data_IF_167746581185
#
_entry.id   IF_167746581185
#
_cell.length_a   1.000
_cell.length_b   1.000
_cell.length_c   1.000
_cell.angle_alpha   90.00
_cell.angle_beta   90.00
_cell.angle_gamma   90.00
#
_symmetry.space_group_name_H-M   'P 1'
#
loop_
_entity.id
_entity.type
_entity.pdbx_description
1 polymer ?
#
# COMPACT_ATOMS: atom_id res chain seq x y z
N UNK A 1 48.18 -5.50 6.52
CA UNK A 1 49.17 -5.25 7.65
C UNK A 1 47.94 -4.83 8.98
N UNK A 2 48.05 -5.65 9.74
CA UNK A 2 46.81 -6.51 10.92
C UNK A 2 46.97 -5.57 12.31
N UNK A 3 46.00 -5.25 12.74
CA UNK A 3 45.92 -5.63 14.04
C UNK A 3 44.58 -5.87 14.41
N UNK A 4 44.56 -7.21 15.12
CA UNK A 4 43.21 -8.01 15.68
C UNK A 4 43.10 -7.20 17.02
N UNK A 5 42.27 -6.91 17.16
CA UNK A 5 41.76 -7.02 18.82
C UNK A 5 40.58 -7.92 18.92
N UNK A 6 41.02 -8.86 19.81
CA UNK A 6 39.68 -9.99 20.43
C UNK A 6 39.05 -9.09 21.64
N UNK A 7 37.36 -9.06 21.94
CA UNK A 7 36.95 -8.35 22.50
C UNK A 7 35.60 -9.18 22.59
N UNK A 8 35.32 -10.89 23.54
CA UNK A 8 34.35 -11.41 24.02
C UNK A 8 33.30 -10.54 25.14
N UNK A 9 32.41 -10.64 24.65
CA UNK A 9 31.41 -10.43 25.98
C UNK A 9 30.30 -11.41 25.64
N UNK A 10 30.59 -12.46 27.08
CA UNK A 10 29.27 -13.04 27.33
C UNK A 10 28.12 -12.55 27.36
N UNK A 11 27.16 -12.47 26.64
CA UNK A 11 25.73 -12.24 26.77
C UNK A 11 24.48 -13.12 26.58
N UNK A 12 24.26 -13.71 28.00
CA UNK A 12 22.98 -15.29 27.65
C UNK A 12 22.31 -15.24 26.08
N UNK A 13 21.70 -16.22 26.01
CA UNK A 13 21.23 -16.42 24.54
C UNK A 13 19.82 -16.39 24.59
N UNK A 14 19.51 -15.05 23.81
CA UNK A 14 18.33 -14.59 23.96
C UNK A 14 18.13 -15.66 22.50
N UNK A 15 16.93 -16.84 22.81
CA UNK A 15 16.66 -17.32 22.30
C UNK A 15 15.89 -16.82 20.29
N UNK A 16 16.53 -17.10 19.92
CA UNK A 16 16.05 -17.04 18.68
C UNK A 16 15.59 -17.89 17.79
N UNK A 17 14.01 -17.92 18.03
CA UNK A 17 13.14 -18.65 17.19
C UNK A 17 13.61 -19.09 15.92
N UNK A 18 14.58 -19.85 15.86
CA UNK A 18 15.05 -20.67 14.91
C UNK A 18 13.38 -21.44 13.89
N UNK A 19 13.39 -20.27 13.50
CA UNK A 19 12.25 -21.22 12.16
C UNK A 19 12.34 -22.24 11.59
N UNK A 20 11.75 -23.32 11.70
CA UNK A 20 11.80 -24.81 11.62
C UNK A 20 12.17 -24.79 9.95
N UNK A 21 13.14 -25.65 9.18
CA UNK A 21 13.08 -25.54 7.86
C UNK A 21 11.15 -25.94 7.46
N UNK A 22 11.14 -25.21 7.02
CA UNK A 22 9.60 -25.47 6.04
C UNK A 22 9.83 -26.30 5.19
N UNK A 23 9.09 -27.54 5.60
CA UNK A 23 8.86 -28.71 4.42
C UNK A 23 7.99 -28.51 3.28
N UNK A 24 8.86 -28.15 1.94
CA UNK A 24 7.72 -27.93 0.43
C UNK A 24 7.35 -28.92 -0.19
N UNK A 25 6.41 -29.25 -0.38
CA UNK A 25 5.67 -30.89 -0.71
C UNK A 25 5.01 -30.17 -2.05
N UNK A 26 4.58 -31.31 -2.76
CA UNK A 26 4.05 -31.26 -3.81
C UNK A 26 2.30 -31.02 -3.23
N UNK A 27 1.71 -29.99 -4.62
CA UNK A 27 0.25 -29.23 -3.58
C UNK A 27 -0.76 -30.08 -3.20
N UNK A 28 -1.08 -30.22 -2.18
CA UNK A 28 -2.25 -31.28 -1.72
C UNK A 28 -3.76 -30.46 -1.47
N UNK A 29 -3.62 -29.64 -1.60
CA UNK A 29 -4.62 -28.49 -1.54
C UNK A 29 -5.17 -28.20 0.66
N UNK A 30 -4.04 -28.12 0.80
CA UNK A 30 -4.20 -27.53 2.16
C UNK A 30 -4.70 -26.11 2.71
N UNK A 31 -4.80 -25.42 1.50
CA UNK A 31 -4.98 -23.91 1.74
C UNK A 31 -6.49 -23.34 2.57
N UNK A 32 -6.06 -22.54 3.58
CA UNK A 32 -7.04 -22.13 4.52
C UNK A 32 -8.37 -21.34 3.92
N UNK A 33 -9.77 -21.73 4.46
CA UNK A 33 -10.67 -20.62 3.53
C UNK A 33 -11.33 -19.87 4.97
N UNK A 34 -10.66 -18.15 4.86
CA UNK A 34 -11.48 -17.64 5.48
C UNK A 34 -12.74 -16.71 4.77
N UNK A 35 -13.92 -16.50 5.26
CA UNK A 35 -15.33 -16.51 4.58
C UNK A 35 -14.87 -15.01 4.51
N UNK A 36 -15.20 -13.82 3.98
CA UNK A 36 -15.11 -13.09 4.01
C UNK A 36 -16.79 -12.18 5.02
N UNK A 37 -16.34 -11.94 6.26
CA UNK A 37 -17.93 -11.61 7.27
C UNK A 37 -18.03 -10.09 7.39
N UNK A 38 -17.61 -9.10 6.17
CA UNK A 38 -18.08 -7.67 6.70
C UNK A 38 -18.70 -6.77 5.74
N UNK A 39 -19.89 -6.38 6.24
CA UNK A 39 -20.66 -5.95 5.49
C UNK A 39 -19.65 -4.55 4.79
N UNK A 40 -20.08 -4.17 3.90
CA UNK A 40 -19.41 -2.64 3.53
C UNK A 40 -20.32 -1.59 3.84
N UNK A 41 -19.50 -1.10 4.77
CA UNK A 41 -20.13 0.11 5.96
C UNK A 41 -19.69 0.93 4.90
N UNK A 42 -20.86 2.12 4.55
CA UNK A 42 -20.64 3.23 4.42
C UNK A 42 -21.69 4.72 4.76
N UNK A 43 -21.04 4.66 6.01
CA UNK A 43 -21.29 5.73 6.92
C UNK A 43 -21.53 7.29 5.75
N UNK A 44 -22.85 7.32 5.12
CA UNK A 44 -23.11 8.61 4.42
C UNK A 44 -24.03 9.34 5.31
N UNK A 45 -24.20 10.67 4.93
CA UNK A 45 -25.85 11.71 5.05
C UNK A 45 -26.31 11.94 3.88
N UNK A 46 -27.30 12.22 3.55
CA UNK A 46 -28.60 11.85 2.49
C UNK A 46 -28.04 11.70 1.05
N UNK A 47 -28.47 11.65 0.45
CA UNK A 47 -28.51 11.36 -1.73
C UNK A 47 -28.78 12.80 -2.14
N UNK A 48 -28.88 13.96 -1.91
CA UNK A 48 -28.63 15.44 -2.14
C UNK A 48 -27.18 16.31 -2.53
N UNK A 49 -26.56 15.22 -1.52
CA UNK A 49 -25.34 15.57 -1.78
C UNK A 49 -24.10 15.89 -2.99
N UNK A 50 -23.69 17.52 -2.84
CA UNK A 50 -22.55 17.69 -4.11
C UNK A 50 -21.33 16.74 -4.01
N UNK A 51 -20.16 16.85 -5.12
CA UNK A 51 -19.25 16.53 -4.99
C UNK A 51 -18.35 17.46 -3.60
N UNK A 52 -18.77 18.64 -3.54
CA UNK A 52 -18.96 19.98 -2.46
C UNK A 52 -19.15 19.18 -1.10
N UNK A 53 -20.17 18.91 -1.20
CA UNK A 53 -20.90 18.43 -0.16
C UNK A 53 -20.28 16.61 0.95
N UNK A 54 -19.94 16.22 -0.10
CA UNK A 54 -18.71 15.24 0.28
C UNK A 54 -17.82 15.25 0.67
N UNK A 55 -16.92 16.29 0.18
CA UNK A 55 -15.70 16.92 -0.01
C UNK A 55 -15.54 16.59 1.60
N UNK A 56 -16.70 17.82 1.78
CA UNK A 56 -16.58 18.52 3.55
C UNK A 56 -16.98 17.20 4.73
N UNK A 57 -17.07 16.21 4.12
CA UNK A 57 -16.96 15.10 4.91
C UNK A 57 -15.62 14.63 5.55
N UNK A 58 -14.87 15.00 4.63
CA UNK A 58 -13.47 14.58 4.61
C UNK A 58 -12.37 16.01 5.28
N UNK A 59 -12.95 16.80 4.94
CA UNK A 59 -12.31 18.23 5.47
C UNK A 59 -13.27 19.58 5.70
N UNK A 60 -12.64 19.71 6.65
CA UNK A 60 -13.97 20.98 7.27
C UNK A 60 -13.82 21.90 6.63
N UNK A 61 -14.60 23.32 7.08
CA UNK A 61 -14.98 24.66 6.59
C UNK A 61 -13.51 25.75 6.85
N UNK A 62 -12.65 25.25 7.86
CA UNK A 62 -11.53 26.03 7.93
C UNK A 62 -10.03 25.45 7.04
N UNK A 63 -10.12 24.37 6.73
CA UNK A 63 -9.10 23.79 5.99
C UNK A 63 -10.06 24.45 4.12
N UNK A 64 -11.20 24.20 3.68
CA UNK A 64 -11.45 24.96 2.96
C UNK A 64 -11.30 26.10 2.47
N UNK A 65 -11.34 27.03 3.17
CA UNK A 65 -10.97 28.58 3.35
C UNK A 65 -9.79 28.95 3.14
N UNK A 66 -8.60 28.10 3.56
CA UNK A 66 -7.24 28.32 2.90
C UNK A 66 -6.70 27.94 1.58
N UNK A 67 -7.87 27.69 0.84
CA UNK A 67 -7.36 26.97 -0.42
C UNK A 67 -7.67 28.12 -1.68
N UNK A 68 -8.47 28.97 -1.76
CA UNK A 68 -9.25 29.46 -3.01
C UNK A 68 -9.26 30.86 -3.31
N UNK A 69 -8.68 31.06 -4.80
CA UNK A 69 -8.30 32.18 -5.22
C UNK A 69 -8.42 33.01 -6.08
N UNK A 70 -8.61 34.54 -5.87
CA UNK A 70 -9.09 35.90 -6.69
C UNK A 70 -10.35 35.92 -6.27
N UNK A 71 -11.82 35.48 -6.74
CA UNK A 71 -12.43 36.02 -6.32
C UNK A 71 -12.94 36.14 -4.87
N UNK A 72 -11.86 35.08 -3.84
CA UNK A 72 -12.46 35.05 -2.74
C UNK A 72 -11.62 35.69 -1.95
N UNK A 73 -10.31 36.11 -2.42
CA UNK A 73 -9.31 36.82 -1.48
C UNK A 73 -8.36 36.77 -2.41
N UNK A 74 -7.23 38.25 -2.50
CA UNK A 74 -6.26 39.07 -2.96
C UNK A 74 -4.92 37.90 -2.86
N UNK A 75 -4.49 38.30 -4.00
CA UNK A 75 -3.11 37.43 -4.44
C UNK A 75 -2.47 37.43 -3.05
N UNK A 76 -1.82 38.95 -2.52
CA UNK A 76 -1.02 39.01 -1.46
C UNK A 76 -1.45 38.27 -0.46
N UNK A 77 -2.96 38.28 0.59
CA UNK A 77 -3.17 37.03 1.23
C UNK A 77 -3.20 36.40 1.05
N UNK A 78 -3.58 35.50 -0.17
CA UNK A 78 -3.20 34.16 -0.05
C UNK A 78 -1.38 33.62 -0.23
N UNK A 79 -0.53 34.63 -0.70
CA UNK A 79 0.92 34.10 -0.13
C UNK A 79 1.12 34.36 1.44
N UNK A 80 0.48 35.19 1.65
CA UNK A 80 0.52 35.43 3.34
C UNK A 80 -0.05 34.30 4.30
N UNK A 81 -0.87 33.70 4.04
CA UNK A 81 -1.68 32.41 4.93
C UNK A 81 -1.02 31.41 4.38
N UNK A 82 -0.59 30.84 2.74
CA UNK A 82 0.25 30.21 2.54
C UNK A 82 1.80 30.08 3.00
N UNK A 83 2.42 31.20 3.11
CA UNK A 83 3.38 31.67 3.81
C UNK A 83 3.51 31.29 5.65
N UNK A 84 2.30 31.47 6.26
CA UNK A 84 2.23 31.09 7.53
C UNK A 84 1.09 29.86 7.63
N UNK A 85 1.23 28.51 6.83
CA UNK A 85 0.17 27.66 6.92
C UNK A 85 1.14 26.54 7.79
N UNK A 86 0.48 25.87 8.27
CA UNK A 86 1.01 25.04 9.44
C UNK A 86 -0.45 23.80 10.04
N UNK A 87 0.24 22.73 10.33
CA UNK A 87 -0.71 21.57 10.82
C UNK A 87 -0.30 21.61 11.88
N UNK A 88 0.19 21.84 12.76
CA UNK A 88 0.92 21.07 14.56
C UNK A 88 1.07 22.28 14.81
N UNK A 89 1.35 22.98 16.24
CA UNK A 89 2.39 24.16 16.86
C UNK A 89 3.42 23.47 16.87
N UNK A 90 4.68 24.41 16.35
CA UNK A 90 6.00 24.02 16.39
C UNK A 90 6.53 24.19 17.73
N UNK A 91 5.64 24.73 18.81
CA UNK A 91 6.72 24.72 19.80
C UNK A 91 6.49 23.09 20.81
N UNK A 92 5.29 22.53 20.05
CA UNK A 92 5.44 21.13 20.86
C UNK A 92 6.29 19.97 19.88
N UNK A 93 7.01 19.86 18.91
CA UNK A 93 7.59 18.82 17.71
C UNK A 93 8.79 19.10 18.77
N UNK A 94 8.95 18.19 19.12
CA UNK A 94 10.31 17.71 19.64
C UNK A 94 11.26 17.64 18.24
N UNK A 95 13.01 18.42 18.86
CA UNK A 95 13.51 18.51 17.72
C UNK A 95 14.05 16.86 16.85
N UNK A 96 14.13 16.09 17.27
CA UNK A 96 14.40 14.64 16.66
C UNK A 96 13.04 13.91 16.15
N UNK A 97 11.96 14.93 15.92
CA UNK A 97 10.93 14.15 15.23
C UNK A 97 10.52 14.61 13.85
N UNK A 98 11.01 13.66 12.76
CA UNK A 98 10.99 14.20 11.15
C UNK A 98 9.64 14.90 11.04
N UNK A 99 8.05 13.54 11.65
CA UNK A 99 7.24 13.88 11.21
C UNK A 99 6.37 14.94 11.55
N UNK A 100 6.69 15.34 12.75
CA UNK A 100 6.23 16.40 13.45
C UNK A 100 5.09 17.49 13.28
N UNK A 101 5.65 17.58 11.57
CA UNK A 101 4.90 19.08 10.99
C UNK A 101 3.69 18.64 10.54
N UNK A 102 3.77 17.74 10.03
CA UNK A 102 2.71 16.90 9.57
C UNK A 102 1.39 15.75 9.99
N UNK A 103 2.26 15.14 11.08
CA UNK A 103 1.71 13.30 11.53
C UNK A 103 -0.01 13.96 11.81
N UNK A 104 0.17 14.92 12.77
CA UNK A 104 -1.31 15.01 13.08
C UNK A 104 -2.60 15.26 12.11
N UNK A 105 -1.95 15.62 11.41
CA UNK A 105 -2.87 15.81 9.94
C UNK A 105 -2.93 14.57 9.26
N UNK A 106 -1.93 13.68 9.40
CA UNK A 106 -2.29 12.51 8.53
C UNK A 106 -3.25 11.19 9.22
N UNK A 107 -3.37 11.68 10.68
CA UNK A 107 -3.83 10.46 11.68
C UNK A 107 -5.25 11.08 12.20
N UNK A 108 -5.85 12.56 11.73
CA UNK A 108 -7.11 12.98 11.72
C UNK A 108 -7.52 12.68 10.05
N UNK A 109 -7.06 12.63 9.46
CA UNK A 109 -7.28 12.35 8.02
C UNK A 109 -7.65 10.99 7.85
N UNK A 110 -6.57 9.72 8.62
CA UNK A 110 -6.62 8.63 8.28
C UNK A 110 -8.36 8.17 9.72
N UNK A 111 -8.29 8.77 10.52
CA UNK A 111 -9.36 8.48 11.61
C UNK A 111 -10.75 8.86 10.59
N UNK A 112 -11.20 10.49 9.68
CA UNK A 112 -12.21 9.86 9.22
C UNK A 112 -12.37 9.21 7.66
N UNK A 113 -11.22 8.86 7.11
CA UNK A 113 -11.12 7.87 5.98
C UNK A 113 -11.91 6.40 6.59
N UNK A 114 -11.41 6.20 7.87
CA UNK A 114 -11.45 4.84 8.86
C UNK A 114 -13.09 4.65 9.15
N UNK A 115 -13.72 5.73 9.67
CA UNK A 115 -15.04 5.72 10.28
C UNK A 115 -16.08 6.06 9.11
N UNK A 116 -15.56 6.42 7.75
CA UNK A 116 -16.36 6.64 6.16
C UNK A 116 -16.62 4.92 5.85
N UNK A 117 -15.63 4.31 5.40
CA UNK A 117 -15.50 3.29 4.22
C UNK A 117 -15.28 1.88 4.55
N UNK A 118 -15.54 1.38 5.22
CA UNK A 118 -14.49 -0.18 5.44
C UNK A 118 -14.70 -0.94 4.27
N UNK A 119 -13.36 -1.59 3.64
CA UNK A 119 -12.93 -1.36 2.66
C UNK A 119 -13.59 -3.09 2.10
N UNK A 120 -14.32 -3.76 1.28
CA UNK A 120 -14.34 -4.93 0.74
C UNK A 120 -13.37 -5.74 1.03
N UNK A 121 -13.26 -6.68 0.57
CA UNK A 121 -12.45 -8.47 0.97
C UNK A 121 -11.10 -8.20 0.29
N UNK A 122 -10.98 -7.29 -1.02
CA UNK A 122 -9.32 -7.09 -1.66
C UNK A 122 -9.14 -5.84 -1.46
N UNK A 123 -7.88 -5.76 -0.70
CA UNK A 123 -7.29 -4.28 0.05
C UNK A 123 -5.99 -4.63 -0.83
N UNK A 124 -5.18 -3.80 -1.03
CA UNK A 124 -3.82 -3.58 -1.36
C UNK A 124 -2.84 -2.45 -0.37
N UNK A 125 -1.62 -2.87 -0.40
CA UNK A 125 -0.77 -1.86 0.11
C UNK A 125 0.76 -2.11 -0.88
N UNK A 126 1.38 -0.65 -1.43
CA UNK A 126 1.94 -0.36 -2.19
C UNK A 126 2.02 1.20 -1.69
N UNK A 127 3.38 1.92 -2.78
CA UNK A 127 3.68 2.63 -2.22
C UNK A 127 3.65 3.83 -2.89
N UNK A 128 3.32 4.63 -2.76
CA UNK A 128 3.36 6.28 -3.33
C UNK A 128 4.53 7.57 -3.25
N UNK A 129 4.54 8.12 -4.13
CA UNK A 129 5.96 9.14 -4.23
C UNK A 129 5.17 10.36 -4.62
N UNK A 130 5.40 11.21 -3.45
CA UNK A 130 4.71 12.88 -3.55
C UNK A 130 5.97 13.79 -4.12
N UNK A 131 5.83 14.53 -5.09
CA UNK A 131 7.60 14.84 -5.76
C UNK A 131 7.94 16.08 -4.68
N UNK A 132 8.97 15.61 -4.67
CA UNK A 132 9.65 16.86 -3.46
C UNK A 132 11.27 16.87 -4.30
N UNK A 133 11.59 17.73 -4.14
CA UNK A 133 13.14 18.14 -4.43
C UNK A 133 13.79 18.92 -3.69
N UNK A 134 13.52 19.55 -2.56
CA UNK A 134 14.18 20.60 -1.30
C UNK A 134 14.88 19.78 -0.60
N UNK A 135 15.39 20.67 0.16
CA UNK A 135 15.99 19.90 1.19
C UNK A 135 14.87 19.23 2.37
N UNK A 136 15.84 18.04 2.35
CA UNK A 136 14.41 16.97 3.32
C UNK A 136 15.10 15.71 3.76
N UNK A 137 15.63 15.48 5.03
CA UNK A 137 16.20 14.14 5.70
C UNK A 137 16.21 13.03 4.78
N UNK A 138 14.58 12.80 4.82
CA UNK A 138 13.86 11.20 4.12
C UNK A 138 13.12 11.43 2.79
N UNK A 139 13.71 12.41 2.06
CA UNK A 139 13.73 12.57 0.75
C UNK A 139 14.05 11.31 0.10
N UNK A 140 13.21 10.63 -0.54
CA UNK A 140 13.81 9.23 -1.63
C UNK A 140 13.92 9.55 -2.66
N UNK A 141 15.21 8.72 -3.48
CA UNK A 141 15.00 8.67 -4.89
C UNK A 141 14.46 7.07 -5.15
N UNK A 142 14.08 7.05 -6.66
CA UNK A 142 13.40 6.11 -7.00
C UNK A 142 13.15 6.16 -8.49
N UNK A 143 13.95 5.67 -9.36
CA UNK A 143 14.13 5.36 -10.67
C UNK A 143 12.99 5.30 -11.20
N UNK A 144 12.68 4.33 -11.11
CA UNK A 144 11.32 4.02 -11.59
C UNK A 144 9.76 4.48 -11.78
N UNK A 145 10.08 5.43 -10.71
CA UNK A 145 8.46 6.49 -10.52
C UNK A 145 8.67 7.62 -11.97
N UNK A 146 7.87 7.85 -12.18
CA UNK A 146 7.84 9.31 -13.07
C UNK A 146 8.64 10.73 -12.87
N UNK A 147 8.33 10.87 -11.01
CA UNK A 147 8.74 11.91 -10.65
C UNK A 147 10.28 10.86 -9.67
N UNK A 148 11.11 11.48 -9.94
CA UNK A 148 12.47 10.43 -9.49
C UNK A 148 12.53 10.52 -8.10
N UNK A 149 12.19 11.92 -7.26
CA UNK A 149 12.72 12.12 -6.14
C UNK A 149 11.23 12.87 -5.47
N UNK A 150 11.27 12.46 -4.46
CA UNK A 150 9.97 12.62 -3.34
C UNK A 150 9.96 12.31 -1.59
N UNK A 151 8.86 12.67 -1.49
CA UNK A 151 8.44 11.81 0.22
C UNK A 151 7.63 10.59 -0.43
N UNK A 152 8.76 9.84 -0.04
CA UNK A 152 7.83 7.85 0.30
C UNK A 152 6.91 7.74 1.07
N UNK A 153 5.43 7.61 0.74
CA UNK A 153 4.30 6.98 1.88
C UNK A 153 4.25 5.50 1.34
N UNK A 154 4.00 4.89 2.44
CA UNK A 154 2.95 3.37 2.01
C UNK A 154 1.87 4.09 2.44
N UNK A 155 1.15 2.76 1.02
CA UNK A 155 -0.35 3.55 1.28
C UNK A 155 -1.49 2.12 1.40
N UNK A 156 -2.75 1.72 2.01
CA UNK A 156 -3.26 1.08 1.84
C UNK A 156 -4.51 1.28 1.08
N UNK A 157 -4.98 0.79 0.09
CA UNK A 157 -6.04 1.13 -0.80
C UNK A 157 -7.05 0.16 -0.81
N UNK A 158 -8.54 0.12 -1.08
CA UNK A 158 -9.32 -0.72 -1.57
C UNK A 158 -9.18 -0.46 -3.11
N UNK A 159 -10.15 -1.80 -3.38
CA UNK A 159 -9.94 -2.11 -4.99
C UNK A 159 -10.55 -1.11 -5.91
N UNK A 160 -11.25 0.27 -5.43
CA UNK A 160 -11.85 1.03 -5.82
C UNK A 160 -10.95 2.04 -5.78
N UNK A 161 -9.70 2.43 -5.33
CA UNK A 161 -8.83 3.29 -5.21
C UNK A 161 -9.39 3.80 -3.82
N UNK A 162 -9.71 3.81 -2.82
CA UNK A 162 -9.80 4.70 -1.85
C UNK A 162 -9.13 4.38 -0.61
N UNK A 163 -7.94 5.49 -0.65
CA UNK A 163 -6.71 5.42 0.25
C UNK A 163 -7.35 5.47 1.40
N UNK A 164 -7.33 4.28 2.17
CA UNK A 164 -7.83 3.99 3.71
C UNK A 164 -7.09 4.52 4.85
N UNK A 165 -5.67 4.38 4.87
CA UNK A 165 -4.66 4.51 5.63
C UNK A 165 -3.20 4.14 4.99
N UNK A 166 -2.33 5.11 5.57
CA UNK A 166 -0.73 5.71 4.87
C UNK A 166 0.42 6.20 6.55
N UNK A 167 1.16 5.41 5.88
CA UNK A 167 2.47 5.86 6.40
C UNK A 167 4.05 6.30 5.45
N UNK A 168 4.08 7.95 6.41
CA UNK A 168 5.46 8.50 5.80
C UNK A 168 6.63 7.47 6.20
N UNK A 169 7.34 7.41 4.85
CA UNK A 169 8.48 6.73 4.85
C UNK A 169 9.88 7.76 5.22
N UNK A 170 10.16 7.76 6.67
CA UNK A 170 11.11 8.53 7.33
C UNK A 170 12.27 8.17 7.24
N UNK A 171 13.01 7.29 6.90
CA UNK A 171 14.18 7.01 6.62
C UNK A 171 14.65 5.90 7.85
N UNK A 172 15.93 5.70 8.60
CA UNK A 172 16.27 5.32 9.27
C UNK A 172 15.80 5.98 10.76
N UNK A 173 15.72 5.74 12.09
CA UNK A 173 15.55 5.88 12.96
C UNK A 173 16.27 7.11 13.14
N UNK A 174 16.22 8.52 14.48
CA UNK A 174 17.00 9.65 15.00
C UNK A 174 18.03 9.18 15.43
N UNK A 175 18.06 7.73 15.78
CA UNK A 175 19.09 7.17 16.59
C UNK A 175 19.94 5.89 15.42
N UNK A 176 19.67 6.41 14.46
CA UNK A 176 20.48 6.16 12.92
C UNK A 176 20.21 4.22 12.90
N UNK A 177 19.69 3.55 13.63
CA UNK A 177 18.90 2.09 13.54
C UNK A 177 17.68 2.16 12.52
N UNK A 178 18.69 1.20 11.75
CA UNK A 178 17.29 0.80 10.29
C UNK A 178 16.58 -0.12 10.91
N UNK A 179 15.21 -0.08 11.11
CA UNK A 179 13.68 -0.56 11.41
C UNK A 179 13.97 -2.11 10.84
N UNK A 180 14.26 -3.35 11.40
CA UNK A 180 13.88 -4.81 11.36
C UNK A 180 12.82 -4.83 10.61
N UNK A 181 12.39 -5.81 9.75
CA UNK A 181 11.25 -6.28 9.09
C UNK A 181 10.39 -4.66 8.58
N UNK A 182 11.04 -3.60 8.53
CA UNK A 182 10.18 -2.59 8.28
C UNK A 182 9.15 -3.41 6.97
N UNK A 183 8.96 -3.62 6.17
CA UNK A 183 8.10 -3.99 5.12
C UNK A 183 7.27 -5.12 5.79
N UNK A 184 7.49 -6.11 6.67
CA UNK A 184 6.48 -6.45 7.62
C UNK A 184 5.82 -5.58 8.37
N UNK A 185 6.42 -5.11 9.12
CA UNK A 185 5.34 -3.98 10.07
C UNK A 185 4.80 -3.14 9.67
N UNK A 186 5.10 -2.36 8.42
CA UNK A 186 4.18 -1.74 7.72
C UNK A 186 3.28 -2.33 7.07
N UNK A 187 3.06 -3.34 6.80
CA UNK A 187 1.96 -4.51 6.27
C UNK A 187 0.72 -4.68 7.69
N UNK A 188 1.54 -5.10 8.79
CA UNK A 188 0.65 -5.22 9.81
C UNK A 188 -0.08 -3.99 10.18
N UNK A 189 0.83 -3.01 10.26
CA UNK A 189 -0.01 -1.18 11.05
C UNK A 189 -0.64 -0.86 10.31
N UNK A 190 -0.48 -1.10 8.69
CA UNK A 190 -1.76 -0.29 7.91
C UNK A 190 -2.96 -1.50 7.67
N UNK A 191 -2.92 -2.64 7.75
CA UNK A 191 -3.91 -3.61 7.86
C UNK A 191 -4.38 -4.05 9.04
N UNK A 192 -4.21 -3.21 10.51
CA UNK A 192 -4.51 -3.62 11.93
C UNK A 192 -6.16 -4.26 12.01
N UNK A 193 -6.47 -2.87 11.54
CA UNK A 193 -7.94 -3.11 11.53
C UNK A 193 -9.06 -3.91 10.61
N UNK A 194 -7.91 -4.23 9.72
CA UNK A 194 -9.27 -5.36 8.84
C UNK A 194 -8.68 -6.46 8.65
N UNK A 195 -8.01 -7.21 9.69
CA UNK A 195 -7.51 -8.07 10.03
C UNK A 195 -8.46 -8.92 10.35
N UNK A 196 -8.99 -10.14 10.54
CA UNK A 196 -9.81 -11.36 11.32
C UNK A 196 -10.90 -11.36 10.18
N UNK A 197 -11.09 -10.69 8.97
CA UNK A 197 -12.38 -10.87 8.30
C UNK A 197 -12.58 -11.13 6.93
N UNK A 198 -11.74 -12.54 6.99
CA UNK A 198 -11.32 -13.06 5.71
C UNK A 198 -11.65 -12.25 4.53
N UNK A 199 -10.34 -11.14 4.28
CA UNK A 199 -9.64 -10.57 3.44
C UNK A 199 -8.73 -11.10 2.60
N UNK A 200 -8.85 -10.50 1.28
CA UNK A 200 -7.39 -10.62 0.68
C UNK A 200 -6.52 -9.47 1.18
N UNK A 201 -5.25 -9.55 1.05
CA UNK A 201 -4.06 -8.64 1.26
C UNK A 201 -3.43 -8.49 -0.09
N UNK A 202 -3.30 -7.67 -1.08
CA UNK A 202 -1.78 -7.62 -2.20
C UNK A 202 -1.33 -7.07 -1.73
N UNK A 203 -0.46 -7.55 -2.27
CA UNK A 203 1.34 -6.80 -1.81
C UNK A 203 2.61 -6.80 -2.98
N UNK A 204 3.32 -5.93 -3.07
CA UNK A 204 4.47 -6.20 -4.44
C UNK A 204 5.41 -7.17 -3.47
N UNK A 205 6.56 -8.01 -4.17
CA UNK A 205 7.64 -8.43 -3.91
C UNK A 205 8.22 -7.77 -2.59
N UNK A 206 8.23 -6.32 -2.57
CA UNK A 206 9.18 -5.69 -1.93
C UNK A 206 8.45 -6.04 0.09
N UNK A 207 7.31 -6.25 0.07
CA UNK A 207 6.66 -6.81 1.61
C UNK A 207 6.55 -8.27 1.32
N UNK A 208 6.33 -9.00 0.41
CA UNK A 208 5.75 -10.36 0.38
C UNK A 208 7.24 -11.01 0.84
N UNK A 209 7.09 -11.71 1.92
CA UNK A 209 7.52 -12.79 3.03
C UNK A 209 7.21 -13.86 3.59
N UNK A 210 7.37 -15.08 4.06
CA UNK A 210 7.13 -16.21 4.49
C UNK A 210 6.50 -15.59 5.99
N UNK A 211 7.19 -14.92 6.42
CA UNK A 211 6.47 -14.59 8.00
C UNK A 211 5.70 -13.57 7.96
N UNK A 212 5.16 -12.53 6.66
CA UNK A 212 4.00 -11.85 6.71
C UNK A 212 2.77 -13.06 6.53
N UNK A 213 3.15 -14.08 5.14
CA UNK A 213 2.39 -15.38 5.11
C UNK A 213 1.48 -15.83 6.24
N UNK A 214 2.61 -16.24 7.20
CA UNK A 214 1.72 -16.70 8.08
C UNK A 214 1.05 -16.13 9.40
N UNK A 215 1.88 -14.43 9.14
CA UNK A 215 1.06 -13.48 10.15
C UNK A 215 -0.66 -12.89 9.59
N UNK A 216 -0.50 -12.59 8.76
CA UNK A 216 -1.84 -13.00 7.61
C UNK A 216 -2.58 -13.70 7.90
N UNK A 217 -2.35 -15.18 7.62
CA UNK A 217 -3.25 -16.58 7.72
C UNK A 217 -3.82 -16.84 9.52
N UNK A 218 -2.80 -16.46 10.36
CA UNK A 218 -3.28 -16.61 12.05
C UNK A 218 -4.48 -15.19 12.20
N UNK A 219 -4.12 -14.36 11.60
CA UNK A 219 -5.28 -12.97 11.68
C UNK A 219 -6.12 -13.24 10.68
N UNK A 220 -6.73 -14.57 9.97
CA UNK A 220 -7.88 -15.32 9.03
C UNK A 220 -7.48 -14.11 8.06
N UNK A 221 -6.37 -13.80 7.19
CA UNK A 221 -6.66 -13.13 6.31
C UNK A 221 -5.55 -13.65 5.07
N UNK A 222 -6.00 -13.69 3.79
CA UNK A 222 -5.42 -14.13 2.68
C UNK A 222 -3.71 -13.20 2.63
N UNK A 223 -3.19 -13.86 1.80
CA UNK A 223 -1.70 -12.95 1.61
C UNK A 223 -1.54 -13.16 0.09
N UNK A 224 -1.44 -12.05 -1.03
CA UNK A 224 -0.91 -12.66 -2.66
C UNK A 224 0.00 -11.72 -2.90
N UNK A 225 1.24 -12.59 -3.53
CA UNK A 225 2.38 -10.99 -3.60
C UNK A 225 3.01 -11.88 -4.64
N UNK A 226 3.67 -11.15 -5.46
CA UNK A 226 5.24 -11.00 -6.10
C UNK A 226 6.27 -11.31 -5.45
N UNK A 227 7.70 -12.40 -5.75
CA UNK A 227 8.18 -12.43 -5.35
C UNK A 227 9.44 -12.37 -5.83
N UNK A 228 10.72 -12.18 -5.12
CA UNK A 228 12.00 -11.69 -6.03
C UNK A 228 12.38 -13.25 -6.24
N UNK A 229 13.41 -13.38 -6.78
CA UNK A 229 13.95 -14.63 -7.11
C UNK A 229 14.85 -15.26 -5.60
N UNK A 230 14.99 -14.14 -4.93
CA UNK A 230 16.44 -14.03 -3.66
C UNK A 230 15.75 -14.31 -2.80
N UNK A 231 14.44 -14.42 -2.38
CA UNK A 231 13.85 -14.29 -1.13
C UNK A 231 13.93 -15.93 -0.35
N UNK A 232 14.01 -15.42 0.73
CA UNK A 232 14.30 -16.13 1.83
C UNK A 232 13.28 -17.18 2.39
N UNK A 233 13.87 -18.53 2.71
CA UNK A 233 12.49 -19.64 3.07
C UNK A 233 11.41 -19.69 1.76
N UNK A 234 11.94 -19.74 0.99
CA UNK A 234 10.86 -20.05 0.07
C UNK A 234 11.77 -20.92 -0.98
N UNK A 235 11.07 -22.31 -1.53
CA UNK A 235 11.55 -23.62 -2.29
C UNK A 235 11.90 -23.13 -3.27
N UNK A 236 13.59 -23.43 -3.64
CA UNK A 236 14.92 -22.98 -3.94
C UNK A 236 14.48 -23.60 -5.22
N UNK A 237 13.87 -25.15 -5.66
CA UNK A 237 13.63 -26.13 -6.23
C UNK A 237 12.65 -25.19 -7.15
N UNK A 238 11.36 -24.60 -6.66
CA UNK A 238 10.83 -23.99 -7.83
C UNK A 238 11.12 -22.76 -7.99
N UNK A 239 11.82 -21.57 -7.68
CA UNK A 239 12.47 -20.76 -7.83
C UNK A 239 13.25 -20.25 -8.72
N UNK A 240 14.22 -21.36 -8.60
CA UNK A 240 15.27 -21.51 -9.80
C UNK A 240 15.12 -22.16 -10.89
N UNK A 241 13.67 -23.51 -11.02
CA UNK A 241 13.38 -24.08 -12.13
C UNK A 241 13.37 -23.22 -13.21
N UNK A 242 13.95 -23.92 -14.35
CA UNK A 242 14.20 -23.82 -15.91
C UNK A 242 13.04 -24.21 -16.41
N UNK A 243 12.03 -23.14 -16.94
CA UNK A 243 10.51 -23.88 -17.79
C UNK A 243 10.85 -22.75 -18.75
N UNK A 244 10.08 -23.44 -19.77
CA UNK A 244 9.93 -22.60 -20.70
C UNK A 244 8.38 -22.52 -21.44
N UNK A 245 8.25 -21.40 -22.06
CA UNK A 245 6.95 -20.03 -21.94
C UNK A 245 5.46 -21.21 -21.73
N UNK A 246 5.03 -20.35 -20.81
CA UNK A 246 3.23 -21.57 -20.57
C UNK A 246 3.30 -22.29 -19.26
N UNK A 247 5.03 -22.61 -19.24
CA UNK A 247 4.50 -23.41 -18.09
C UNK A 247 5.00 -22.99 -16.57
N UNK A 248 4.37 -23.90 -15.74
CA UNK A 248 4.37 -23.40 -14.38
C UNK A 248 4.98 -24.67 -13.30
N UNK A 249 5.21 -24.11 -12.21
CA UNK A 249 5.70 -25.41 -11.19
C UNK A 249 5.23 -24.46 -9.75
N UNK A 250 4.59 -25.24 -8.67
CA UNK A 250 4.35 -24.76 -7.61
C UNK A 250 4.47 -25.80 -6.45
N UNK A 251 5.11 -25.47 -5.21
CA UNK A 251 4.85 -26.25 -3.85
C UNK A 251 3.94 -25.41 -2.77
N UNK A 252 3.76 -26.37 -1.88
CA UNK A 252 2.62 -25.92 -0.72
C UNK A 252 3.35 -26.62 0.46
N UNK A 253 3.64 -25.70 1.22
CA UNK A 253 3.93 -25.65 2.90
C UNK A 253 2.96 -26.67 3.88
N UNK A 254 3.21 -27.05 5.37
CA UNK A 254 1.85 -27.06 5.97
C UNK A 254 0.73 -26.29 6.00
N UNK A 255 1.22 -25.03 6.20
CA UNK A 255 0.00 -24.10 6.42
C UNK A 255 -1.22 -23.77 4.75
N UNK A 256 -0.49 -24.22 3.61
CA UNK A 256 -1.50 -24.34 2.47
C UNK A 256 -0.74 -23.16 2.36
N UNK A 257 0.36 -22.56 2.42
CA UNK A 257 0.77 -21.55 1.60
C UNK A 257 1.37 -21.80 0.30
N UNK A 258 1.09 -21.53 -1.06
CA UNK A 258 1.59 -21.72 -2.02
C UNK A 258 2.75 -20.87 -2.79
N UNK A 259 3.84 -21.12 -3.01
CA UNK A 259 4.77 -20.67 -3.63
C UNK A 259 5.11 -21.40 -6.06
N UNK A 260 5.03 -20.31 -6.15
CA UNK A 260 5.06 -20.47 -7.86
C UNK A 260 5.65 -19.65 -8.76
N UNK A 261 5.94 -20.69 -9.80
CA UNK A 261 7.05 -19.85 -10.60
C UNK A 261 6.12 -20.47 -12.18
N UNK A 262 6.02 -19.61 -12.77
CA UNK A 262 5.41 -19.18 -14.44
C UNK A 262 6.11 -18.71 -14.91
N UNK A 263 6.18 -19.18 -16.39
CA UNK A 263 6.88 -18.58 -17.55
C UNK A 263 6.15 -17.40 -18.63
N UNK A 264 6.08 -16.79 -18.46
CA UNK A 264 5.68 -15.40 -19.77
C UNK A 264 6.94 -15.23 -20.79
N UNK A 265 6.88 -13.85 -21.07
CA UNK A 265 8.15 -13.47 -21.30
C UNK A 265 9.13 -13.23 -20.59
N UNK A 266 8.86 -13.31 -18.80
CA UNK A 266 10.14 -12.85 -18.16
C UNK A 266 9.50 -14.11 -16.89
N UNK A 267 10.06 -14.60 -16.05
CA UNK A 267 9.86 -15.44 -14.81
C UNK A 267 9.00 -14.41 -13.98
N UNK A 268 7.62 -14.96 -13.35
CA UNK A 268 6.69 -14.47 -12.74
C UNK A 268 6.49 -15.03 -11.46
N UNK A 269 7.44 -15.03 -10.41
CA UNK A 269 7.14 -15.70 -8.85
C UNK A 269 6.25 -15.19 -8.26
N UNK A 270 5.20 -16.31 -7.04
CA UNK A 270 4.35 -15.96 -6.75
C UNK A 270 4.10 -16.37 -5.16
N UNK A 271 3.65 -15.70 -4.07
CA UNK A 271 3.26 -16.47 -3.32
C UNK A 271 1.65 -16.40 -2.66
N UNK A 272 0.94 -17.13 -2.14
CA UNK A 272 -0.72 -17.25 -2.07
C UNK A 272 -0.52 -18.13 -1.32
N UNK A 273 -1.73 -17.43 -0.32
CA UNK A 273 -2.11 -17.97 0.28
C UNK A 273 -3.85 -18.29 0.50
N UNK A 274 -4.60 -17.87 -0.81
CA UNK A 274 -5.89 -18.05 -1.18
C UNK A 274 -6.00 -19.05 -2.30
N UNK A 275 -4.54 -19.12 -3.39
CA UNK A 275 -5.01 -20.29 -4.56
C UNK A 275 -4.18 -21.25 -4.62
N UNK A 276 -4.90 -22.28 -5.09
CA UNK A 276 -4.33 -23.13 -5.66
C UNK A 276 -3.60 -22.94 -6.94
N UNK A 277 -2.43 -23.81 -7.59
CA UNK A 277 -1.85 -23.37 -8.63
C UNK A 277 -2.68 -24.24 -9.76
N UNK A 278 -3.53 -23.72 -10.50
CA UNK A 278 -4.14 -23.75 -11.45
C UNK A 278 -3.85 -22.39 -12.44
N UNK A 279 -4.09 -22.84 -13.48
CA UNK A 279 -3.79 -22.28 -14.92
C UNK A 279 -5.55 -21.93 -15.32
N UNK A 280 -5.76 -20.68 -15.67
CA UNK A 280 -7.04 -20.28 -16.33
C UNK A 280 -6.66 -19.75 -17.31
N UNK A 281 -7.94 -20.30 -18.58
CA UNK A 281 -7.84 -18.71 -19.25
C UNK A 281 -8.41 -17.73 -19.66
N UNK A 282 -7.69 -16.75 -20.06
CA UNK A 282 -7.66 -15.09 -20.03
C UNK A 282 -7.20 -14.61 -21.80
N UNK A 283 -8.68 -13.90 -21.91
CA UNK A 283 -8.86 -12.95 -22.93
C UNK A 283 -8.48 -11.81 -23.10
N UNK A 284 -7.05 -12.07 -24.51
CA UNK A 284 -6.75 -10.65 -24.58
C UNK A 284 -7.43 -9.36 -25.47
N UNK A 285 -8.15 -8.54 -24.89
CA UNK A 285 -8.91 -7.81 -25.72
C UNK A 285 -7.52 -7.01 -26.45
N UNK A 286 -6.93 -7.26 -27.34
CA UNK A 286 -6.23 -5.81 -27.93
C UNK A 286 -6.71 -5.57 -29.40
N UNK A 287 -6.08 -4.50 -29.97
CA UNK A 287 -6.94 -3.97 -31.55
C UNK A 287 -6.27 -4.80 -32.42
N UNK A 288 -6.77 -6.26 -32.63
CA UNK A 288 -6.44 -7.26 -33.57
C UNK A 288 -7.54 -7.83 -34.24
N UNK A 289 -8.05 -8.52 -34.73
CA UNK A 289 -9.51 -8.55 -35.32
C UNK A 289 -9.22 -10.25 -35.00
N UNK A 290 -8.37 -11.22 -34.14
CA UNK A 290 -8.72 -12.65 -33.44
C UNK A 290 -8.46 -11.77 -31.96
N UNK A 291 -9.26 -12.44 -30.91
CA UNK A 291 -8.77 -12.71 -29.65
C UNK A 291 -7.55 -14.35 -29.43
N UNK A 292 -6.58 -13.59 -28.95
CA UNK A 292 -5.44 -15.00 -28.23
C UNK A 292 -6.02 -15.45 -27.44
N UNK A 293 -6.48 -16.46 -26.74
CA UNK A 293 -6.64 -17.13 -25.59
C UNK A 293 -5.00 -17.44 -25.22
N UNK A 294 -5.17 -16.73 -23.72
CA UNK A 294 -3.90 -16.90 -23.44
C UNK A 294 -4.03 -17.95 -21.97
N UNK A 295 -3.52 -18.80 -21.37
CA UNK A 295 -3.00 -19.70 -20.05
C UNK A 295 -2.33 -19.18 -19.09
N UNK A 296 -3.05 -18.50 -17.93
CA UNK A 296 -1.92 -18.12 -16.45
C UNK A 296 -2.21 -18.39 -15.38
N UNK A 297 -1.84 -18.60 -14.44
CA UNK A 297 -1.79 -19.09 -13.14
C UNK A 297 -3.29 -18.30 -12.57
N UNK A 298 -3.95 -18.94 -11.62
CA UNK A 298 -5.28 -17.93 -11.23
C UNK A 298 -4.85 -17.11 -10.17
N UNK A 299 -3.45 -16.99 -9.49
CA UNK A 299 -3.12 -16.68 -8.50
C UNK A 299 -2.72 -14.81 -9.05
N UNK A 300 -1.91 -15.50 -10.27
CA UNK A 300 -1.60 -14.13 -11.16
C UNK A 300 -2.54 -13.43 -11.93
N UNK A 301 -3.58 -13.61 -12.17
CA UNK A 301 -5.39 -13.52 -13.02
C UNK A 301 -5.51 -12.64 -11.75
N UNK A 302 -5.56 -13.17 -10.25
CA UNK A 302 -6.14 -12.51 -9.43
C UNK A 302 -5.52 -11.14 -8.85
N UNK A 303 -3.94 -11.43 -8.66
CA UNK A 303 -3.04 -10.30 -8.25
C UNK A 303 -3.26 -9.29 -9.22
N UNK A 304 -3.27 -9.43 -10.59
CA UNK A 304 -3.51 -8.07 -11.49
C UNK A 304 -4.78 -7.45 -11.36
N UNK A 305 -5.60 -7.73 -10.85
CA UNK A 305 -7.40 -7.35 -10.32
C UNK A 305 -6.90 -6.78 -9.16
N UNK A 306 -6.28 -7.32 -7.90
CA UNK A 306 -6.42 -6.98 -6.67
C UNK A 306 -4.95 -5.75 -6.81
N UNK A 307 -4.12 -5.67 -7.26
CA UNK A 307 -3.01 -4.91 -7.41
C UNK A 307 -3.41 -3.63 -8.12
N UNK A 308 -4.55 -3.20 -8.47
CA UNK A 308 -5.00 -1.97 -9.24
C UNK A 308 -5.75 -0.47 -8.73
N UNK A 309 -6.01 -0.83 -7.51
CA UNK A 309 -6.14 0.17 -6.33
C UNK A 309 -5.76 1.43 -5.49
N UNK A 310 -3.88 0.57 -5.86
CA UNK A 310 -3.52 1.99 -5.51
C UNK A 310 -3.00 3.29 -6.89
N UNK A 311 -3.19 1.84 -7.66
CA UNK A 311 -2.85 2.58 -9.53
C UNK A 311 -3.60 3.51 -9.60
N UNK A 312 -4.78 3.13 -9.03
CA UNK A 312 -6.00 3.84 -9.66
C UNK A 312 -5.76 5.41 -8.79
N UNK A 313 -6.13 4.95 -7.19
CA UNK A 313 -5.51 6.09 -6.04
C UNK A 313 -4.24 7.23 -6.81
N UNK A 314 -3.22 6.92 -7.06
CA UNK A 314 -2.47 7.63 -7.68
C UNK A 314 -2.55 8.61 -8.80
N UNK A 315 -3.07 7.62 -10.16
CA UNK A 315 -3.94 8.47 -10.99
C UNK A 315 -4.84 9.76 -11.22
N UNK A 316 -5.72 9.66 -10.41
CA UNK A 316 -6.62 10.11 -9.97
C UNK A 316 -6.27 11.34 -9.39
N UNK A 317 -5.06 11.09 -8.59
CA UNK A 317 -4.70 12.19 -7.68
C UNK A 317 -3.73 13.00 -9.17
N UNK A 318 -2.96 12.19 -10.21
CA UNK A 318 -1.97 13.07 -10.72
C UNK A 318 -2.92 13.40 -11.63
N UNK A 319 -4.10 13.25 -12.30
CA UNK A 319 -5.18 13.68 -13.48
C UNK A 319 -5.28 15.56 -12.63
N UNK A 320 -5.48 15.85 -11.35
CA UNK A 320 -6.46 16.94 -11.18
C UNK A 320 -5.31 17.27 -9.70
N UNK A 321 -3.99 17.13 -10.19
CA UNK A 321 -2.56 17.84 -9.32
C UNK A 321 -2.95 19.34 -8.53
N UNK A 322 -3.17 19.56 -7.76
CA UNK A 322 -2.80 20.91 -6.84
C UNK A 322 -1.56 21.42 -6.85
N UNK A 323 -0.39 20.37 -7.05
CA UNK A 323 0.39 20.61 -6.29
C UNK A 323 1.55 22.41 -7.09
N UNK A 324 2.10 22.72 -5.87
CA UNK A 324 2.78 24.37 -6.58
C UNK A 324 4.86 23.67 -6.12
N UNK A 325 4.98 24.83 -7.18
CA UNK A 325 6.62 24.46 -6.63
C UNK A 325 6.88 25.57 -5.28
N UNK A 326 8.27 26.04 -4.96
CA UNK A 326 8.16 27.18 -3.68
C UNK A 326 7.52 26.70 -2.39
N UNK A 327 6.78 25.65 -2.11
CA UNK A 327 5.94 25.36 -1.20
C UNK A 327 7.14 24.52 0.00
N UNK A 328 7.14 24.81 1.23
CA UNK A 328 7.60 24.13 1.99
C UNK A 328 7.17 22.57 2.42
N UNK A 329 7.71 21.42 2.38
CA UNK A 329 8.11 19.94 2.34
C UNK A 329 6.38 19.37 2.93
N UNK A 330 6.22 20.34 4.39
CA UNK A 330 4.92 19.53 4.72
C UNK A 330 3.75 20.13 4.25
N UNK A 331 4.13 21.40 4.03
CA UNK A 331 2.60 22.15 3.13
C UNK A 331 2.25 21.63 2.12
N UNK A 332 3.15 21.17 1.12
CA UNK A 332 3.39 20.81 0.08
C UNK A 332 2.84 19.00 0.30
N UNK A 333 3.02 18.50 1.32
CA UNK A 333 2.67 17.10 1.60
C UNK A 333 0.69 17.60 1.73
N UNK A 334 0.53 18.15 2.75
CA UNK A 334 -0.70 18.29 3.24
C UNK A 334 -1.77 18.65 1.70
N UNK A 335 -1.53 19.76 1.52
CA UNK A 335 -1.70 20.14 -0.04
C UNK A 335 -2.47 18.52 -0.49
N UNK A 336 -1.51 17.83 -1.00
CA UNK A 336 -1.32 16.80 -1.50
C UNK A 336 -2.47 15.72 -0.89
N UNK A 337 -2.50 15.56 0.58
CA UNK A 337 -3.24 15.07 1.14
C UNK A 337 -4.62 15.07 1.31
N UNK A 338 -5.23 16.63 1.61
CA UNK A 338 -6.21 17.79 1.31
C UNK A 338 -7.14 17.27 0.15
N UNK A 339 -6.30 17.84 -0.94
CA UNK A 339 -6.62 18.41 -2.43
C UNK A 339 -6.38 17.10 -3.49
N UNK A 340 -6.07 16.21 -3.01
CA UNK A 340 -5.61 14.84 -3.85
C UNK A 340 -5.95 13.51 -2.98
N UNK A 341 -5.56 13.00 -1.94
CA UNK A 341 -6.29 11.81 -1.35
C UNK A 341 -7.58 12.39 -1.18
N UNK A 342 -8.00 12.61 -0.36
CA UNK A 342 -9.26 13.50 -0.11
C UNK A 342 -10.16 13.36 -0.76
N UNK A 343 -9.78 14.24 -1.75
CA UNK A 343 -10.79 14.56 -3.36
C UNK A 343 -11.17 13.15 -4.04
N UNK A 344 -9.87 12.50 -4.14
CA UNK A 344 -10.42 11.43 -4.61
C UNK A 344 -11.17 10.22 -3.87
N UNK A 345 -10.59 9.98 -2.49
CA UNK A 345 -11.60 9.19 -1.36
C UNK A 345 -13.28 9.63 -1.67
N UNK A 346 -13.55 10.87 -1.42
CA UNK A 346 -14.77 11.76 -1.51
C UNK A 346 -15.33 11.24 -3.20
N UNK A 347 -14.74 11.47 -4.35
CA UNK A 347 -15.19 10.47 -5.32
C UNK A 347 -15.40 9.01 -5.42
N UNK A 348 -14.84 8.11 -4.68
CA UNK A 348 -14.67 7.23 -5.08
C UNK A 348 -16.42 6.50 -3.85
N UNK A 349 -16.22 7.45 -2.92
CA UNK A 349 -17.57 7.19 -2.10
C UNK A 349 -18.69 7.70 -2.33
N UNK A 350 -18.77 9.10 -3.78
CA UNK A 350 -19.66 9.34 -4.17
C UNK A 350 -20.39 7.79 -5.03
N UNK A 351 -18.88 7.61 -5.45
CA UNK A 351 -19.48 6.21 -6.98
C UNK A 351 -20.11 5.19 -6.39
N UNK A 352 -19.80 4.67 -5.00
CA UNK A 352 -20.26 3.84 -4.47
C UNK A 352 -21.67 3.95 -4.32
N UNK A 353 -21.96 5.11 -3.56
CA UNK A 353 -23.16 5.38 -3.06
C UNK A 353 -24.19 5.38 -4.32
N UNK A 354 -23.62 5.77 -5.76
CA UNK A 354 -24.74 5.91 -6.80
C UNK A 354 -24.83 4.95 -7.15
N UNK A 355 -23.99 3.42 -7.09
CA UNK A 355 -24.18 2.08 -7.33
C UNK A 355 -24.73 1.48 -6.45
N UNK A 356 -25.10 1.63 -5.35
CA UNK A 356 -26.04 0.84 -4.28
C UNK A 356 -27.42 1.75 -4.41
N UNK A 357 -27.62 3.08 -5.25
CA UNK A 357 -29.02 3.15 -5.80
C UNK A 357 -29.59 3.07 -6.81
N UNK A 358 -28.85 2.12 -7.69
CA UNK A 358 -28.68 1.83 -8.61
C UNK A 358 -29.40 0.13 -9.14
N UNK A 359 -28.88 -0.58 -7.85
CA UNK A 359 -29.68 -1.54 -7.84
C UNK A 359 -30.88 -1.87 -6.79
#
# INVERSE_FOLDING_TARGET
LELEEERNPEGSPQQKSTIQSTAWSEFTGRQKSFAFVEEIQLSLPPLDMTPYNIFQLFVDEEIIQMILPSTVMSRNRFEILLSNLHFTDNTSISPKDRQGKIINLIDKLQEKYQKLYSPGENIVIDETLIPWRGRLFFRQYIPSKAHKYGIKMFKLCSSEGFTWASKIYSGKSSEGIRETGLAHNVCIKLAEKLFEKGRTLYVDNFYTSYELALTCLDRKTHLVGTLRHNKKSMPRDVLDCKLKKGEMIAKEDEHGIVVLKWKDSRDVRMLSTKHAPYMVQTTKKYNSNQPATKLKPLAVVDYNKGKCGIDYSDQMVAYATTMRKGVKWYRKLGIELLLGTSVVNALVVLKLQQRETSE
#
